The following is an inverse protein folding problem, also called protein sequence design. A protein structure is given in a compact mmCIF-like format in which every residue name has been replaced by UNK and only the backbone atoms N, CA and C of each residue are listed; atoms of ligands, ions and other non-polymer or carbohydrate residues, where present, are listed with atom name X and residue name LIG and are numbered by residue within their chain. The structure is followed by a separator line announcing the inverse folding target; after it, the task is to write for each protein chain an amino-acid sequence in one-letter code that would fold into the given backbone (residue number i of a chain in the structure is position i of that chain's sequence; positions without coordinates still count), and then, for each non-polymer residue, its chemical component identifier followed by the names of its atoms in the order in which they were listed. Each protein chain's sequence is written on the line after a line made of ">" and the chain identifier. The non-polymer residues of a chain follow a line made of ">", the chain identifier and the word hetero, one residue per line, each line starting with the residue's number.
data_IF_397936111009
#
_entry.id   IF_397936111009
#
_cell.length_a   1.000
_cell.length_b   1.000
_cell.length_c   1.000
_cell.angle_alpha   90.00
_cell.angle_beta   90.00
_cell.angle_gamma   90.00
#
_symmetry.space_group_name_H-M   'P 1'
#
loop_
_entity.id
_entity.type
_entity.pdbx_description
1 polymer ?
#
# COMPACT_ATOMS: atom_id res chain seq x y z
N UNK A 1 16.62 5.72 13.53
CA UNK A 1 15.96 5.01 13.51
C UNK A 1 14.81 5.08 14.39
N UNK A 2 13.86 6.10 14.45
CA UNK A 2 12.50 5.82 14.71
C UNK A 2 11.13 5.48 14.32
N UNK A 3 10.19 4.87 14.94
CA UNK A 3 8.94 4.45 13.94
C UNK A 3 8.03 5.52 15.20
N UNK A 4 6.81 5.87 14.09
CA UNK A 4 5.88 6.49 14.53
C UNK A 4 4.68 6.24 13.93
N UNK A 5 3.03 5.68 14.92
CA UNK A 5 2.25 5.44 14.18
C UNK A 5 0.89 6.99 14.05
N UNK A 6 0.67 7.05 13.28
CA UNK A 6 -0.38 8.44 13.20
C UNK A 6 -1.52 7.65 12.83
N UNK A 7 -2.33 8.38 12.73
CA UNK A 7 -3.76 8.09 12.70
C UNK A 7 -4.57 9.63 12.52
N UNK A 8 -5.64 9.51 11.19
CA UNK A 8 -6.30 10.93 10.97
C UNK A 8 -5.75 11.77 11.02
N UNK A 9 -6.34 12.81 11.44
CA UNK A 9 -5.98 14.36 11.59
C UNK A 9 -4.18 14.25 11.63
N UNK A 10 -3.40 13.45 12.55
CA UNK A 10 -2.09 13.66 12.87
C UNK A 10 -1.68 13.36 11.87
N UNK A 11 -1.97 12.59 10.68
CA UNK A 11 -1.26 12.56 9.27
C UNK A 11 -0.74 13.58 8.56
N UNK A 12 -1.59 14.82 8.56
CA UNK A 12 -1.61 15.70 7.82
C UNK A 12 -0.39 16.62 7.77
N UNK A 13 0.37 17.10 9.29
CA UNK A 13 1.74 17.36 8.92
C UNK A 13 2.93 16.20 7.75
N UNK A 14 2.58 15.14 7.80
CA UNK A 14 3.56 14.73 6.61
C UNK A 14 3.22 14.04 5.70
N UNK A 15 1.55 15.14 5.00
CA UNK A 15 1.69 14.42 3.51
C UNK A 15 2.30 14.82 2.88
N UNK A 16 3.23 16.06 2.29
CA UNK A 16 4.08 16.22 1.48
C UNK A 16 5.66 15.23 1.92
N UNK A 17 5.74 14.65 2.73
CA UNK A 17 6.83 13.81 3.31
C UNK A 17 6.57 12.35 2.29
N UNK A 18 4.93 12.06 2.88
CA UNK A 18 4.62 10.73 2.04
C UNK A 18 4.70 11.02 0.73
N UNK A 19 3.95 11.78 -0.07
CA UNK A 19 3.79 12.06 -1.05
C UNK A 19 5.31 11.93 -2.18
N UNK A 20 6.09 13.38 -1.38
CA UNK A 20 7.24 12.50 -1.77
C UNK A 20 8.36 11.22 -1.75
N UNK A 21 8.00 10.79 -0.83
CA UNK A 21 8.34 9.26 -0.30
C UNK A 21 7.87 8.30 -1.77
N UNK A 22 6.65 8.35 -1.81
CA UNK A 22 5.87 7.41 -2.76
C UNK A 22 6.29 7.76 -4.47
N UNK A 23 6.43 9.41 -4.84
CA UNK A 23 6.78 9.49 -5.72
C UNK A 23 8.31 9.04 -6.19
N UNK A 24 9.30 8.94 -5.36
CA UNK A 24 10.34 8.31 -5.09
C UNK A 24 10.86 6.71 -5.34
N UNK A 25 9.48 5.97 -4.63
CA UNK A 25 9.94 5.11 -4.70
C UNK A 25 8.67 3.92 -5.75
N UNK A 26 8.01 4.69 -6.06
CA UNK A 26 6.86 4.08 -7.00
C UNK A 26 7.14 4.06 -9.11
N UNK A 27 8.52 5.01 -8.84
CA UNK A 27 8.98 4.93 -10.42
C UNK A 27 9.98 3.38 -10.51
N UNK A 28 10.11 2.97 -9.22
CA UNK A 28 11.00 1.75 -9.59
C UNK A 28 9.56 0.45 -9.92
N UNK A 29 10.18 -0.72 -10.26
CA UNK A 29 9.49 -1.59 -10.77
C UNK A 29 9.11 -2.42 -9.36
N UNK A 30 7.56 -2.68 -9.60
CA UNK A 30 6.60 -3.32 -10.53
C UNK A 30 5.81 -1.87 -10.81
N UNK A 31 5.51 -0.84 -10.14
CA UNK A 31 4.86 0.19 -10.12
C UNK A 31 5.20 1.35 -11.84
N UNK A 32 6.48 1.56 -11.72
CA UNK A 32 7.20 2.30 -12.72
C UNK A 32 6.07 3.77 -12.62
N UNK A 33 5.70 4.27 -11.88
CA UNK A 33 4.76 5.46 -11.67
C UNK A 33 5.44 6.94 -12.17
N UNK A 34 4.58 7.61 -12.98
CA UNK A 34 5.13 8.92 -13.27
C UNK A 34 4.31 10.12 -12.81
N UNK A 35 3.53 9.65 -11.89
CA UNK A 35 2.56 10.96 -11.03
C UNK A 35 3.35 12.11 -11.01
N UNK A 36 2.01 12.80 -10.82
CA UNK A 36 2.32 14.11 -10.14
C UNK A 36 2.24 14.55 -8.45
N UNK A 37 2.82 15.19 -7.74
CA UNK A 37 2.95 15.06 -6.19
C UNK A 37 1.47 15.87 -5.77
N UNK A 38 0.38 16.53 -7.05
CA UNK A 38 -1.11 16.97 -6.16
C UNK A 38 -1.65 15.73 -6.46
N UNK A 39 -1.92 14.92 -7.27
CA UNK A 39 -2.63 13.12 -7.62
C UNK A 39 -2.45 12.86 -5.97
N UNK A 40 -1.04 12.83 -5.54
CA UNK A 40 -0.59 12.11 -4.47
C UNK A 40 -0.84 12.62 -3.08
N UNK A 41 -1.04 13.85 -3.04
CA UNK A 41 -2.32 14.56 -2.09
C UNK A 41 -3.20 14.64 -1.60
N UNK A 42 -3.82 14.14 -2.96
CA UNK A 42 -5.02 13.91 -2.80
C UNK A 42 -5.95 12.43 -2.29
N UNK A 43 -4.81 11.60 -2.97
CA UNK A 43 -5.04 9.93 -2.53
C UNK A 43 -4.19 10.04 -1.14
N UNK A 44 -3.60 10.71 -0.59
CA UNK A 44 -3.62 10.59 0.96
C UNK A 44 -3.89 11.40 1.85
N UNK A 45 -4.68 12.44 1.34
CA UNK A 45 -5.80 12.91 2.51
C UNK A 45 -6.80 12.03 3.13
N UNK A 46 -6.95 10.83 1.95
CA UNK A 46 -8.13 9.86 2.44
C UNK A 46 -7.81 9.21 4.28
N UNK A 47 -6.73 9.24 4.13
CA UNK A 47 -5.98 8.34 5.38
C UNK A 47 -5.81 9.98 6.50
N UNK A 48 -6.05 10.54 6.01
CA UNK A 48 -5.96 12.07 7.05
C UNK A 48 -7.47 11.78 7.78
N UNK A 49 -8.54 11.93 6.90
CA UNK A 49 -9.79 11.92 7.01
C UNK A 49 -10.51 10.93 7.82
N UNK A 50 -10.01 9.73 7.85
CA UNK A 50 -10.47 8.41 8.11
C UNK A 50 -9.59 8.54 9.94
N UNK A 51 -10.48 8.54 10.03
CA UNK A 51 -10.08 8.65 12.04
C UNK A 51 -9.46 6.70 12.52
N UNK A 52 -10.03 5.79 11.44
CA UNK A 52 -9.50 4.71 11.72
C UNK A 52 -8.32 4.15 10.76
N UNK A 53 -7.90 4.97 9.96
CA UNK A 53 -6.52 5.23 9.47
C UNK A 53 -5.25 4.87 10.13
N UNK A 54 -4.47 4.50 10.06
CA UNK A 54 -2.78 3.98 10.62
C UNK A 54 -2.03 4.81 9.28
N UNK A 55 -0.95 5.37 9.67
CA UNK A 55 0.43 5.56 8.87
C UNK A 55 1.32 5.22 9.94
N UNK A 56 2.23 4.36 9.49
CA UNK A 56 3.50 4.17 10.18
C UNK A 56 4.54 4.61 9.77
N UNK A 57 4.94 5.44 9.93
CA UNK A 57 6.79 6.38 9.49
C UNK A 57 8.17 5.34 10.02
N UNK A 58 8.94 5.29 9.55
CA UNK A 58 9.99 5.42 9.40
C UNK A 58 10.84 6.48 9.08
N UNK A 59 11.44 7.11 10.26
CA UNK A 59 11.97 8.20 10.84
C UNK A 59 13.54 7.95 11.08
N UNK A 60 14.60 8.84 9.96
CA UNK A 60 15.97 8.93 10.34
C UNK A 60 16.55 10.46 10.22
N UNK A 61 17.12 10.35 11.95
CA UNK A 61 16.91 11.99 11.94
C UNK A 61 16.23 13.30 11.57
N UNK A 62 14.95 12.79 11.73
CA UNK A 62 13.47 13.33 11.58
C UNK A 62 13.25 13.46 10.28
N UNK A 63 14.19 12.55 9.53
CA UNK A 63 13.36 12.61 8.02
C UNK A 63 12.85 11.45 7.74
N UNK A 64 11.37 11.41 6.96
CA UNK A 64 10.22 9.93 6.62
C UNK A 64 11.39 9.25 5.27
N UNK A 65 11.99 8.55 5.57
CA UNK A 65 12.78 7.34 4.43
C UNK A 65 11.98 6.07 4.88
N UNK A 66 10.44 5.87 5.39
CA UNK A 66 9.63 4.67 4.97
C UNK A 66 8.41 5.67 5.69
N UNK A 67 7.30 4.67 4.60
CA UNK A 67 6.25 4.55 5.35
C UNK A 67 5.54 3.90 4.91
N UNK A 68 4.02 3.25 5.71
CA UNK A 68 3.06 2.22 5.55
C UNK A 68 1.61 2.74 5.68
N UNK A 69 0.52 2.75 4.97
CA UNK A 69 -0.51 2.80 5.08
C UNK A 69 -1.98 1.80 5.48
N UNK A 70 -2.67 2.15 6.22
CA UNK A 70 -3.45 1.23 6.13
C UNK A 70 -4.87 2.00 6.98
N UNK A 71 -6.32 1.39 6.14
CA UNK A 71 -7.63 2.22 6.54
C UNK A 71 -8.75 1.46 6.29
N UNK A 72 -9.79 0.78 6.76
CA UNK A 72 -11.17 0.70 6.42
C UNK A 72 -11.02 0.56 4.69
N UNK A 73 -11.31 -0.60 4.23
CA UNK A 73 -11.26 -0.61 2.94
C UNK A 73 -12.44 0.08 1.89
N UNK A 74 -13.56 0.62 2.83
CA UNK A 74 -14.81 1.37 2.51
C UNK A 74 -14.73 3.08 2.66
N UNK A 75 -13.55 3.18 3.17
CA UNK A 75 -12.65 4.42 2.97
C UNK A 75 -11.85 4.93 2.30
N UNK A 76 -11.45 3.85 1.35
CA UNK A 76 -10.75 3.88 0.29
C UNK A 76 -11.34 3.79 -1.00
N UNK A 77 -10.48 4.21 -1.95
CA UNK A 77 -11.29 4.30 -3.69
C UNK A 77 -12.20 3.57 -3.88
N UNK A 78 -13.25 4.16 -4.30
CA UNK A 78 -14.35 2.46 -4.94
C UNK A 78 -13.87 1.68 -5.95
N UNK A 79 -12.95 1.80 -6.49
CA UNK A 79 -12.34 0.92 -7.64
C UNK A 79 -12.04 -0.40 -6.63
N UNK A 80 -11.47 -0.28 -4.93
CA UNK A 80 -10.56 -1.15 -4.48
C UNK A 80 -12.14 -1.83 -4.24
N UNK A 81 -13.27 -1.35 -3.56
CA UNK A 81 -14.14 -1.98 -3.07
C UNK A 81 -14.97 -2.81 -4.03
N UNK A 82 -15.02 -2.72 -5.09
CA UNK A 82 -15.98 -3.25 -6.26
C UNK A 82 -15.38 -4.82 -6.78
N UNK A 83 -14.35 -5.32 -6.36
CA UNK A 83 -13.63 -6.62 -6.14
C UNK A 83 -14.64 -7.71 -5.39
N UNK A 84 -14.32 -6.90 -4.20
CA UNK A 84 -15.54 -7.63 -2.86
C UNK A 84 -16.42 -7.67 -3.18
N UNK A 85 -17.35 -6.50 -3.55
CA UNK A 85 -18.93 -6.54 -3.93
C UNK A 85 -19.59 -7.63 -4.92
N UNK A 86 -18.54 -7.22 -5.86
CA UNK A 86 -18.24 -8.35 -7.19
C UNK A 86 -18.78 -10.26 -6.74
N UNK A 87 -18.17 -10.24 -5.44
CA UNK A 87 -17.67 -11.54 -5.06
C UNK A 87 -19.07 -11.94 -3.86
N UNK A 88 -19.57 -11.11 -3.96
CA UNK A 88 -20.64 -10.94 -2.34
C UNK A 88 -19.82 -10.97 -0.68
N UNK A 89 -18.19 -10.39 -0.78
CA UNK A 89 -17.79 -9.95 0.20
C UNK A 89 -18.16 -8.31 0.84
N UNK A 90 -18.04 -8.56 2.01
CA UNK A 90 -18.64 -7.02 2.31
C UNK A 90 -17.50 -6.50 2.69
N UNK A 91 -17.32 -4.99 2.14
CA UNK A 91 -16.11 -4.08 1.78
C UNK A 91 -15.63 -3.96 3.43
N UNK A 92 -16.79 -3.69 4.31
CA UNK A 92 -17.09 -3.47 6.00
C UNK A 92 -15.75 -4.17 6.70
N UNK A 93 -16.05 -5.82 6.20
CA UNK A 93 -15.24 -6.37 6.84
C UNK A 93 -13.63 -6.40 6.86
N UNK A 94 -12.90 -5.57 5.85
CA UNK A 94 -11.78 -5.45 5.36
C UNK A 94 -10.62 -4.18 5.66
N UNK A 95 -10.12 -4.89 6.50
CA UNK A 95 -8.68 -3.22 6.52
C UNK A 95 -7.96 -3.60 5.59
N UNK A 96 -7.84 -2.18 4.80
CA UNK A 96 -7.02 -2.14 3.45
C UNK A 96 -5.90 -1.47 4.26
N UNK A 97 -4.70 -2.23 3.56
CA UNK A 97 -3.10 -2.07 3.94
C UNK A 97 -3.45 -1.23 2.15
N UNK A 98 -2.86 0.04 2.55
CA UNK A 98 -1.99 1.13 1.62
C UNK A 98 -1.01 0.62 1.03
N UNK A 99 -0.46 1.82 0.45
CA UNK A 99 1.14 1.01 0.10
C UNK A 99 2.09 0.93 1.44
N UNK A 100 3.19 0.29 0.59
CA UNK A 100 4.79 0.45 2.07
C UNK A 100 5.56 0.75 0.83
N UNK A 101 6.01 2.28 1.60
CA UNK A 101 7.36 2.43 0.73
C UNK A 101 8.63 2.74 1.67
N UNK A 102 9.67 2.69 1.20
CA UNK A 102 11.07 2.66 1.45
C UNK A 102 12.05 2.92 0.76
N UNK A 103 13.19 4.15 0.97
CA UNK A 103 13.88 4.37 0.29
C UNK A 103 14.55 3.47 0.07
N UNK A 104 15.65 3.00 -1.04
CA UNK A 104 16.53 2.25 -1.32
C UNK A 104 17.94 1.78 -0.04
N UNK A 105 18.19 2.66 0.57
CA UNK A 105 19.16 2.72 1.34
C UNK A 105 18.58 2.21 2.67
N UNK A 106 17.51 2.01 3.28
CA UNK A 106 16.80 1.58 3.85
C UNK A 106 16.30 0.11 3.81
N UNK A 107 16.08 -0.22 2.86
CA UNK A 107 15.75 -1.36 2.53
C UNK A 107 16.75 -3.30 2.82
N UNK A 108 15.98 -4.04 3.47
CA UNK A 108 16.61 -5.40 4.06
C UNK A 108 17.27 -4.79 5.19
N UNK A 109 16.43 -4.19 6.05
CA UNK A 109 16.53 -3.62 7.66
C UNK A 109 15.97 -4.01 8.48
N UNK A 110 14.94 -4.68 8.05
CA UNK A 110 13.78 -5.26 8.64
C UNK A 110 12.76 -4.23 8.58
N UNK A 111 12.57 -3.30 8.23
CA UNK A 111 11.17 -2.10 8.14
C UNK A 111 10.19 -2.50 7.36
N UNK A 112 10.57 -3.44 6.59
CA UNK A 112 8.89 -4.06 6.03
C UNK A 112 8.23 -4.93 6.80
N UNK A 113 8.72 -5.80 7.96
CA UNK A 113 8.55 -6.46 8.53
C UNK A 113 7.77 -5.58 9.94
N UNK A 114 8.31 -4.50 10.41
CA UNK A 114 7.78 -3.87 11.32
C UNK A 114 6.55 -3.40 10.51
N UNK A 115 6.57 -2.56 9.26
CA UNK A 115 5.25 -2.34 8.77
C UNK A 115 3.90 -3.22 9.18
N UNK A 116 4.42 -4.56 8.25
CA UNK A 116 2.95 -5.19 8.29
C UNK A 116 2.56 -5.63 9.87
N UNK A 117 3.82 -6.03 11.09
CA UNK A 117 3.24 -6.12 12.75
C UNK A 117 2.45 -4.59 13.13
N UNK A 118 2.80 -3.69 12.55
CA UNK A 118 2.33 -2.35 13.24
C UNK A 118 0.83 -2.34 12.60
N UNK A 119 0.72 -2.35 11.04
CA UNK A 119 -0.57 -2.92 10.39
C UNK A 119 -1.51 -3.44 11.14
N UNK A 120 -1.21 -4.85 11.22
CA UNK A 120 -1.82 -6.17 11.41
C UNK A 120 -2.52 -6.09 12.83
N UNK A 121 -1.42 -5.50 13.97
CA UNK A 121 -1.56 -4.70 15.20
C UNK A 121 -2.81 -3.95 15.31
N UNK A 122 -2.76 -2.97 14.85
CA UNK A 122 -4.01 -2.12 14.91
C UNK A 122 -5.02 -2.54 14.23
N UNK A 123 -5.06 -3.23 13.13
CA UNK A 123 -6.42 -3.90 12.50
C UNK A 123 -7.01 -4.59 13.65
N UNK A 124 -6.44 -5.53 13.99
CA UNK A 124 -6.46 -6.36 15.52
C UNK A 124 -7.62 -5.69 16.33
N UNK A 125 -6.71 -4.15 17.38
CA UNK A 125 -7.05 -3.84 17.96
C UNK A 125 -8.18 -3.29 17.62
N UNK A 126 -9.06 -3.07 16.58
CA UNK A 126 -9.99 -2.14 15.98
C UNK A 126 -11.40 -3.32 16.38
N UNK A 127 -11.10 -4.49 16.16
CA UNK A 127 -11.69 -5.92 16.18
C UNK A 127 -13.07 -5.97 15.47
N UNK A 128 -12.75 -5.16 14.35
CA UNK A 128 -14.33 -5.49 13.41
C UNK A 128 -14.10 -6.00 12.12
N UNK A 129 -12.93 -5.90 11.89
CA UNK A 129 -12.55 -6.09 10.40
C UNK A 129 -12.37 -8.42 10.56
N UNK A 130 -12.70 -9.10 9.56
CA UNK A 130 -12.52 -10.05 9.06
C UNK A 130 -11.23 -10.41 8.43
N UNK A 131 -10.32 -9.78 8.11
CA UNK A 131 -9.60 -9.85 6.80
C UNK A 131 -8.89 -8.50 6.72
N UNK A 132 -7.37 -8.44 6.74
CA UNK A 132 -6.36 -7.41 6.23
C UNK A 132 -6.31 -8.01 4.91
N UNK A 133 -6.64 -7.09 3.92
CA UNK A 133 -6.19 -7.14 1.97
C UNK A 133 -4.59 -6.08 1.52
N UNK A 134 -4.59 -6.29 1.32
CA UNK A 134 -3.62 -5.23 -0.20
C UNK A 134 -3.78 -5.56 -1.58
N UNK A 135 -3.51 -4.83 -2.31
CA UNK A 135 -3.63 -5.47 -4.04
C UNK A 135 -1.92 -5.15 -4.51
N UNK A 136 -1.27 -5.51 -5.25
CA UNK A 136 0.05 -5.68 -6.29
C UNK A 136 -0.43 -5.70 -7.77
N UNK A 137 0.34 -4.60 -7.88
CA UNK A 137 0.24 -4.78 -9.26
C UNK A 137 0.70 -5.30 -10.49
N UNK A 138 0.36 -6.19 -11.57
CA UNK A 138 0.80 -7.34 -12.31
C UNK A 138 1.44 -6.91 -13.17
N UNK A 139 2.50 -7.52 -13.30
CA UNK A 139 3.46 -7.39 -14.49
C UNK A 139 3.55 -8.90 -15.25
N UNK A 140 4.27 -8.34 -16.71
CA UNK A 140 4.44 -9.51 -17.19
C UNK A 140 5.70 -9.99 -17.04
N UNK A 141 6.42 -11.14 -17.02
CA UNK A 141 7.59 -11.80 -16.56
C UNK A 141 8.83 -11.20 -17.73
N UNK A 142 8.68 -10.99 -18.50
CA UNK A 142 9.48 -10.51 -19.48
C UNK A 142 9.21 -8.92 -20.06
N UNK A 143 8.97 -8.34 -18.61
CA UNK A 143 8.85 -6.36 -18.84
C UNK A 143 10.25 -5.84 -19.19
N UNK A 144 10.10 -4.91 -20.04
CA UNK A 144 11.81 -4.89 -20.43
C UNK A 144 12.24 -3.97 -19.54
N UNK A 145 11.44 -2.90 -18.97
CA UNK A 145 11.95 -2.67 -17.30
C UNK A 145 12.53 -3.05 -16.51
N UNK A 146 12.17 -4.68 -16.27
CA UNK A 146 11.98 -5.36 -14.83
C UNK A 146 13.77 -5.39 -14.65
N UNK A 147 13.54 -5.34 -13.51
CA UNK A 147 15.13 -5.86 -13.18
C UNK A 147 15.77 -7.19 -13.22
N UNK A 148 17.29 -7.68 -13.62
CA UNK A 148 17.45 -8.65 -13.62
C UNK A 148 17.60 -9.21 -12.46
N UNK A 149 17.94 -8.28 -11.07
CA UNK A 149 18.05 -8.83 -9.94
C UNK A 149 16.61 -8.88 -9.31
N UNK A 150 15.55 -8.66 -9.97
CA UNK A 150 14.47 -8.07 -9.17
C UNK A 150 13.66 -9.34 -8.54
N UNK A 151 13.60 -8.98 -7.36
CA UNK A 151 12.95 -10.25 -5.98
C UNK A 151 11.41 -9.96 -6.11
N UNK A 152 10.27 -10.35 -5.94
CA UNK A 152 9.31 -10.30 -6.45
C UNK A 152 8.99 -10.48 -4.68
N UNK A 153 8.02 -9.72 -3.96
CA UNK A 153 7.86 -10.33 -2.99
C UNK A 153 6.99 -10.60 -2.44
N UNK A 154 6.54 -11.65 -3.23
CA UNK A 154 5.37 -12.96 -2.70
C UNK A 154 5.81 -14.04 -2.59
N UNK A 155 7.08 -14.06 -1.90
CA UNK A 155 7.73 -15.25 -0.56
C UNK A 155 7.63 -14.26 0.56
N UNK A 156 7.82 -13.37 0.58
CA UNK A 156 7.66 -11.94 1.60
C UNK A 156 6.63 -11.99 2.27
N UNK A 157 5.23 -12.42 1.18
CA UNK A 157 3.98 -12.15 1.88
C UNK A 157 3.53 -13.04 2.25
N UNK A 158 3.33 -13.93 1.56
CA UNK A 158 3.68 -15.85 1.70
C UNK A 158 3.61 -16.07 3.25
N UNK A 159 4.85 -15.36 3.46
CA UNK A 159 5.78 -15.91 5.38
C UNK A 159 5.13 -14.82 6.05
N UNK A 160 4.25 -13.94 5.71
CA UNK A 160 3.44 -13.16 6.91
C UNK A 160 1.70 -13.92 6.89
N UNK A 161 1.33 -15.11 5.85
CA UNK A 161 0.35 -15.53 6.05
C UNK A 161 -0.61 -14.29 5.20
N UNK A 162 -0.39 -13.63 4.36
CA UNK A 162 -1.31 -13.38 3.11
C UNK A 162 -0.87 -14.72 1.98
N UNK A 163 -2.09 -14.69 1.04
CA UNK A 163 -2.42 -15.16 0.23
C UNK A 163 -3.27 -14.89 -0.68
N UNK A 164 -2.91 -15.06 -2.13
CA UNK A 164 -2.81 -14.43 -3.47
C UNK A 164 -4.43 -15.42 -3.93
N UNK A 165 -5.00 -13.87 -4.02
CA UNK A 165 -6.75 -14.28 -4.32
C UNK A 165 -6.70 -13.48 -5.97
N UNK A 166 -6.47 -14.42 -7.10
CA UNK A 166 -6.14 -13.87 -8.59
C UNK A 166 -7.74 -13.33 -9.14
N UNK A 167 -8.76 -14.06 -8.48
CA UNK A 167 -10.37 -13.99 -8.38
C UNK A 167 -10.56 -11.79 -8.04
N UNK A 168 -9.87 -11.72 -7.35
CA UNK A 168 -10.11 -10.39 -6.94
C UNK A 168 -8.79 -9.91 -7.26
N UNK A 169 -9.54 -8.61 -8.23
CA UNK A 169 -9.29 -8.03 -8.87
C UNK A 169 -9.55 -6.52 -9.35
N UNK A 170 -8.77 -6.06 -9.39
CA UNK A 170 -9.29 -4.17 -9.54
C UNK A 170 -8.20 -3.72 -10.84
N UNK A 171 -8.82 -2.39 -10.92
CA UNK A 171 -8.00 -1.84 -12.61
C UNK A 171 -7.56 -0.68 -11.91
N UNK A 172 -6.44 0.24 -12.09
CA UNK A 172 -6.21 1.62 -11.77
C UNK A 172 -5.36 2.17 -13.01
N UNK A 173 -5.51 3.42 -13.10
CA UNK A 173 -4.75 3.73 -14.25
C UNK A 173 -3.66 4.81 -14.05
N UNK A 174 -2.73 4.55 -14.73
CA UNK A 174 -1.11 5.91 -14.75
C UNK A 174 -0.70 5.62 -15.58
N UNK A 175 0.53 7.14 -15.56
CA UNK A 175 1.36 7.04 -16.97
C UNK A 175 2.69 6.13 -16.14
N UNK A 176 3.51 5.70 -17.17
CA UNK A 176 4.73 4.60 -16.77
C UNK A 176 5.51 5.65 -17.23
N UNK A 177 7.02 5.64 -16.92
CA UNK A 177 8.18 6.44 -16.80
C UNK A 177 8.21 6.73 -18.28
N UNK A 178 8.12 5.65 -19.16
CA UNK A 178 8.59 5.98 -20.64
C UNK A 178 7.48 6.31 -21.70
N UNK A 179 5.81 6.06 -20.74
CA UNK A 179 4.97 6.67 -21.84
C UNK A 179 4.18 7.62 -21.83
N UNK A 180 3.50 8.18 -23.42
CA UNK A 180 2.88 9.10 -23.17
C UNK A 180 1.71 9.40 -22.63
N UNK A 181 0.99 7.85 -22.87
CA UNK A 181 -0.46 8.42 -22.18
C UNK A 181 -0.71 7.55 -20.81
N UNK A 182 -1.85 7.47 -20.25
CA UNK A 182 -2.05 6.41 -19.35
C UNK A 182 -2.93 5.55 -19.63
N UNK A 183 -2.11 4.48 -19.17
CA UNK A 183 -3.02 3.20 -19.32
C UNK A 183 -3.26 2.40 -18.24
N UNK A 184 -4.17 1.03 -18.66
CA UNK A 184 -4.88 0.36 -17.34
C UNK A 184 -3.52 -0.61 -16.65
N UNK A 185 -3.52 -0.60 -15.43
CA UNK A 185 -2.86 -1.62 -14.92
C UNK A 185 -3.73 -2.56 -14.17
N UNK A 186 -3.46 -3.62 -13.97
CA UNK A 186 -3.98 -4.54 -12.99
C UNK A 186 -3.22 -5.13 -11.85
N UNK A 187 -4.04 -5.48 -10.88
CA UNK A 187 -3.97 -5.69 -9.71
C UNK A 187 -4.37 -6.27 -8.65
N UNK A 188 -3.90 -7.24 -8.27
CA UNK A 188 -4.65 -8.40 -7.38
C UNK A 188 -4.35 -8.75 -6.75
N UNK A 189 -5.44 -9.16 -5.50
CA UNK A 189 -5.53 -8.86 -4.53
C UNK A 189 -5.05 -9.47 -3.00
N UNK A 190 -4.57 -9.61 -1.96
CA UNK A 190 -3.53 -10.80 -0.75
C UNK A 190 -4.21 -10.74 -0.15
N UNK A 191 -4.98 -11.97 0.31
CA UNK A 191 -5.74 -11.78 1.62
C UNK A 191 -5.16 -11.99 2.82
N UNK A 192 -4.94 -12.19 4.27
CA UNK A 192 -4.69 -12.58 5.32
C UNK A 192 -6.10 -12.81 6.03
N UNK A 193 -6.66 -14.00 6.75
CA UNK A 193 -7.34 -13.52 7.72
C UNK A 193 -7.11 -13.44 9.22
N UNK A 194 -8.55 -12.36 9.51
CA UNK A 194 -7.65 -11.64 10.93
C UNK A 194 -8.56 -12.98 11.92
N UNK A 195 -8.41 -13.80 12.64
CA UNK A 195 -8.94 -14.34 13.59
C UNK A 195 -9.49 -13.54 14.66
N UNK A 196 -10.69 -13.49 15.47
CA UNK A 196 -10.95 -12.87 16.57
C UNK A 196 -10.15 -13.55 17.73
#
# INVERSE_FOLDING_TARGET
>A
MEIRLLHGAAIAPYLDDLARLRLTVFREFPYLYDGAAQDEADALSTYAESGRSLVVLALDGGHVVGASCGQPLVDAAVELQQPFLAQGQDPNSVYFFGESALLPAYRGRGLGVRFFIERESYAHKLAEFDYCAFCAVERPAGHPLRPLDYRPLHGFWRNRGFLHQPSLRTAQRWRDLDDQEQSTKILSFWLKALPV
#
